data_IF_351809449701
#
_entry.id   IF_351809449701
#
_cell.length_a   1.000
_cell.length_b   1.000
_cell.length_c   1.000
_cell.angle_alpha   90.00
_cell.angle_beta   90.00
_cell.angle_gamma   90.00
#
_symmetry.space_group_name_H-M   'P 1'
#
loop_
_entity.id
_entity.type
_entity.pdbx_description
1 polymer ?
#
# COMPACT_ATOMS: atom_id res chain seq x y z
N UNK A 1 -10.59 -1.23 12.90
CA UNK A 1 -11.17 0.47 13.36
C UNK A 1 -11.97 0.89 12.47
N UNK A 2 -13.40 1.37 12.96
CA UNK A 2 -14.60 1.62 11.80
C UNK A 2 -13.62 2.89 10.94
N UNK A 3 -12.97 3.56 11.34
CA UNK A 3 -12.66 5.12 10.43
C UNK A 3 -11.51 3.98 9.63
N UNK A 4 -10.90 2.97 9.69
CA UNK A 4 -10.22 2.20 8.47
C UNK A 4 -11.04 1.23 7.27
N UNK A 5 -12.14 0.47 8.18
CA UNK A 5 -13.12 0.30 7.26
C UNK A 5 -13.95 1.63 6.24
N UNK A 6 -14.06 2.78 6.76
CA UNK A 6 -14.81 3.38 6.01
C UNK A 6 -13.49 4.57 4.76
N UNK A 7 -12.45 4.68 5.38
CA UNK A 7 -11.19 5.05 4.36
C UNK A 7 -11.21 3.75 3.86
N UNK A 8 -11.18 2.48 3.56
CA UNK A 8 -11.08 1.22 2.90
C UNK A 8 -12.33 1.25 2.03
N UNK A 9 -13.87 1.54 2.55
CA UNK A 9 -14.63 1.28 1.66
C UNK A 9 -14.69 2.84 0.83
N UNK A 10 -13.91 3.91 0.90
CA UNK A 10 -13.90 4.74 0.15
C UNK A 10 -13.04 5.14 -0.81
N UNK A 11 -13.37 5.10 -2.16
CA UNK A 11 -12.84 5.46 -3.75
C UNK A 11 -13.28 6.51 -3.74
N UNK A 12 -11.84 7.24 -4.14
CA UNK A 12 -11.72 8.77 -4.38
C UNK A 12 -11.00 8.31 -5.80
N UNK A 13 -11.66 8.82 -7.10
CA UNK A 13 -11.37 9.08 -8.35
C UNK A 13 -10.97 10.33 -8.49
N UNK A 14 -9.26 10.27 -8.88
CA UNK A 14 -8.87 11.85 -9.35
C UNK A 14 -9.28 12.22 -10.43
N UNK A 15 -9.54 13.43 -10.94
CA UNK A 15 -9.57 14.12 -11.94
C UNK A 15 -8.41 13.98 -12.69
N UNK A 16 -9.18 13.36 -14.28
CA UNK A 16 -8.56 13.16 -15.23
C UNK A 16 -8.17 13.88 -16.05
N UNK A 17 -6.77 14.24 -16.77
CA UNK A 17 -6.74 15.21 -17.89
C UNK A 17 -7.52 14.79 -19.22
N UNK A 18 -8.11 15.33 -19.85
CA UNK A 18 -8.44 15.04 -21.10
C UNK A 18 -7.94 14.27 -21.86
N UNK A 19 -6.45 14.00 -21.73
CA UNK A 19 -5.87 13.29 -22.66
C UNK A 19 -4.65 12.82 -21.53
N UNK A 20 -4.75 11.49 -21.38
CA UNK A 20 -3.96 10.75 -20.64
C UNK A 20 -2.88 10.21 -21.45
N UNK A 21 -1.44 10.20 -21.26
CA UNK A 21 -0.43 9.87 -22.00
C UNK A 21 0.10 8.46 -21.77
N UNK A 22 -0.01 8.37 -20.82
CA UNK A 22 0.17 7.06 -19.88
C UNK A 22 -0.82 5.83 -18.99
N UNK A 23 -1.02 5.48 -19.29
CA UNK A 23 -2.52 4.29 -18.53
C UNK A 23 -1.84 2.97 -17.68
N UNK A 24 -1.91 2.65 -17.17
CA UNK A 24 -0.76 1.76 -15.39
C UNK A 24 -3.06 0.97 -15.71
N UNK A 25 -2.55 0.05 -16.20
CA UNK A 25 -4.05 -0.89 -16.17
C UNK A 25 -3.02 -2.51 -15.42
N UNK A 26 -3.72 -3.23 -15.06
CA UNK A 26 -3.74 -5.12 -14.62
C UNK A 26 -3.50 -5.53 -16.00
N UNK A 27 -2.63 -6.39 -16.33
CA UNK A 27 -2.88 -7.60 -17.64
C UNK A 27 -3.92 -7.55 -18.20
N UNK A 28 -5.51 -8.39 -17.58
CA UNK A 28 -6.45 -8.58 -17.89
C UNK A 28 -7.48 -7.48 -18.16
N UNK A 29 -6.78 -6.66 -17.97
CA UNK A 29 -7.33 -4.88 -18.61
C UNK A 29 -6.53 -4.69 -20.20
N UNK A 30 -5.86 -5.16 -20.62
CA UNK A 30 -5.34 -4.48 -21.69
C UNK A 30 -6.53 -5.01 -22.83
N UNK A 31 -7.20 -6.09 -22.47
CA UNK A 31 -8.15 -6.67 -23.96
C UNK A 31 -8.91 -5.65 -24.20
N UNK A 32 -9.04 -5.64 -25.66
CA UNK A 32 -9.66 -4.97 -26.62
C UNK A 32 -9.32 -2.89 -26.29
N UNK A 33 -8.07 -3.18 -25.26
CA UNK A 33 -7.99 -1.55 -25.98
C UNK A 33 -6.50 -1.09 -26.36
N UNK A 34 -6.72 -0.05 -27.49
CA UNK A 34 -5.58 -0.40 -28.20
C UNK A 34 -4.21 0.80 -27.25
N UNK A 35 -3.25 0.69 -27.55
CA UNK A 35 -2.22 1.19 -27.26
C UNK A 35 -0.85 1.08 -28.27
N UNK A 36 -0.14 2.51 -28.16
CA UNK A 36 0.88 2.85 -29.16
C UNK A 36 2.11 2.06 -29.11
N UNK A 37 2.19 1.74 -27.62
CA UNK A 37 3.26 0.81 -26.80
C UNK A 37 2.83 0.63 -25.37
N UNK A 38 3.42 -0.59 -25.09
CA UNK A 38 3.16 -1.19 -23.37
C UNK A 38 4.54 -1.32 -23.12
N UNK A 39 4.12 -1.26 -21.65
CA UNK A 39 5.45 -1.84 -20.87
C UNK A 39 4.89 -2.85 -20.00
N UNK A 40 5.53 -3.93 -19.94
CA UNK A 40 5.13 -5.13 -19.44
C UNK A 40 5.79 -5.39 -17.53
N UNK A 41 5.56 -4.55 -16.90
CA UNK A 41 6.46 -4.79 -15.47
C UNK A 41 6.10 -6.40 -14.61
N UNK A 42 6.84 -7.02 -14.63
CA UNK A 42 6.51 -7.96 -13.26
C UNK A 42 6.53 -9.15 -14.28
N UNK A 43 6.99 -9.50 -14.92
CA UNK A 43 7.06 -10.60 -16.08
C UNK A 43 8.08 -11.87 -15.56
N UNK A 44 8.05 -11.76 -13.92
CA UNK A 44 9.21 -12.82 -12.92
C UNK A 44 8.28 -14.19 -12.97
N UNK A 45 8.15 -15.69 -12.76
CA UNK A 45 7.41 -16.73 -12.56
C UNK A 45 6.55 -16.85 -11.18
N UNK A 46 7.19 -15.44 -10.27
CA UNK A 46 6.33 -15.23 -9.13
C UNK A 46 4.91 -14.57 -9.23
N UNK A 47 5.30 -13.63 -10.25
CA UNK A 47 3.98 -12.65 -10.94
C UNK A 47 3.45 -12.82 -11.82
N UNK A 48 3.65 -13.39 -13.11
CA UNK A 48 2.90 -14.06 -13.64
C UNK A 48 3.62 -15.55 -14.06
N UNK A 49 3.25 -16.24 -13.22
CA UNK A 49 3.04 -17.87 -13.40
C UNK A 49 2.12 -18.33 -14.82
N UNK A 50 2.45 -19.31 -14.70
CA UNK A 50 2.36 -20.26 -16.35
C UNK A 50 0.77 -20.38 -15.99
N UNK A 51 0.24 -20.69 -14.39
CA UNK A 51 -1.19 -20.86 -13.73
C UNK A 51 -1.37 -19.94 -12.46
N UNK A 52 -2.42 -19.18 -12.68
CA UNK A 52 -2.13 -18.32 -11.63
C UNK A 52 -2.90 -19.15 -10.94
N UNK A 53 -2.86 -18.94 -9.66
CA UNK A 53 -3.49 -19.87 -8.10
C UNK A 53 -5.20 -18.61 -7.78
N UNK A 54 -5.81 -19.73 -7.80
CA UNK A 54 -7.25 -18.60 -7.96
C UNK A 54 -7.73 -18.27 -6.82
N UNK A 55 -7.97 -17.02 -6.23
CA UNK A 55 -7.94 -16.25 -5.35
C UNK A 55 -9.37 -17.14 -3.97
N UNK A 56 -8.85 -16.60 -3.14
CA UNK A 56 -9.44 -17.22 -1.80
C UNK A 56 -9.38 -18.86 -1.22
N UNK A 57 -10.25 -19.40 -0.17
CA UNK A 57 -9.95 -20.26 0.50
C UNK A 57 -10.43 -21.60 -0.18
N UNK A 58 -11.19 -21.33 -1.64
CA UNK A 58 -11.83 -22.15 -1.93
C UNK A 58 -12.02 -23.59 -2.62
N UNK A 59 -12.36 -25.01 -2.88
CA UNK A 59 -11.40 -25.76 -3.23
C UNK A 59 -12.08 -25.66 -4.56
N UNK A 60 -11.47 -26.46 -5.58
CA UNK A 60 -11.88 -26.88 -7.04
C UNK A 60 -13.26 -27.30 -6.94
N UNK A 61 -13.92 -27.74 -6.13
CA UNK A 61 -15.15 -28.53 -6.45
C UNK A 61 -15.63 -27.16 -6.03
N UNK A 62 -15.95 -26.54 -4.60
CA UNK A 62 -16.50 -25.42 -4.29
C UNK A 62 -16.48 -24.53 -5.48
N UNK A 63 -15.80 -23.91 -5.88
CA UNK A 63 -15.46 -23.07 -6.68
C UNK A 63 -16.18 -23.35 -8.23
N UNK A 64 -16.62 -24.53 -8.29
CA UNK A 64 -16.97 -25.14 -9.30
C UNK A 64 -19.18 -24.83 -9.17
N UNK A 65 -19.05 -25.53 -7.98
CA UNK A 65 -20.62 -25.27 -7.32
C UNK A 65 -20.76 -23.90 -7.43
N UNK A 66 -20.41 -23.02 -6.87
CA UNK A 66 -20.37 -21.09 -6.62
C UNK A 66 -20.41 -20.36 -8.24
N UNK A 67 -19.64 -21.53 -9.26
CA UNK A 67 -19.63 -20.29 -10.43
C UNK A 67 -18.86 -19.51 -10.53
N UNK A 68 -17.62 -19.71 -9.90
CA UNK A 68 -16.53 -19.14 -9.53
C UNK A 68 -15.41 -20.00 -10.46
N UNK A 69 -14.57 -18.68 -11.71
CA UNK A 69 -13.26 -19.30 -12.63
C UNK A 69 -12.69 -20.59 -11.87
N UNK A 70 -12.64 -21.29 -12.49
CA UNK A 70 -11.61 -22.46 -12.51
C UNK A 70 -10.14 -21.78 -12.57
N UNK A 71 -8.97 -22.86 -12.00
CA UNK A 71 -8.05 -21.89 -12.32
C UNK A 71 -7.13 -22.21 -13.59
N UNK A 72 -8.05 -23.11 -14.68
CA UNK A 72 -7.90 -23.38 -16.25
C UNK A 72 -8.44 -22.15 -16.84
N UNK A 73 -9.63 -21.93 -16.47
CA UNK A 73 -10.32 -20.33 -17.05
C UNK A 73 -9.30 -19.43 -16.64
N UNK A 74 -9.33 -18.86 -15.83
CA UNK A 74 -8.08 -17.76 -14.64
C UNK A 74 -6.84 -18.21 -15.81
N UNK A 75 -6.12 -19.04 -16.10
CA UNK A 75 -4.74 -19.30 -16.99
C UNK A 75 -5.21 -19.24 -18.20
N UNK A 76 -6.00 -19.42 -18.82
CA UNK A 76 -6.32 -19.02 -20.04
C UNK A 76 -7.41 -17.38 -20.40
N UNK A 77 -7.55 -16.77 -19.71
CA UNK A 77 -7.91 -15.83 -19.19
C UNK A 77 -6.37 -14.85 -19.27
N UNK A 78 -5.63 -15.25 -18.41
CA UNK A 78 -4.22 -14.53 -18.31
C UNK A 78 -3.37 -14.82 -19.45
N UNK A 79 -3.68 -15.90 -20.80
CA UNK A 79 -3.00 -16.12 -21.73
C UNK A 79 -3.33 -15.20 -22.81
N UNK A 80 -4.75 -15.19 -22.45
CA UNK A 80 -5.07 -14.12 -23.76
C UNK A 80 -4.70 -12.62 -23.68
N UNK A 81 -5.02 -12.40 -22.10
CA UNK A 81 -4.53 -11.22 -22.35
C UNK A 81 -3.18 -10.56 -22.33
N UNK A 82 -1.91 -11.96 -22.22
CA UNK A 82 -0.46 -11.91 -22.35
C UNK A 82 -0.72 -11.24 -24.13
N UNK A 83 -1.41 -12.67 -24.89
CA UNK A 83 -1.08 -12.67 -26.16
C UNK A 83 -1.84 -11.49 -26.66
N UNK A 84 -3.04 -10.54 -26.09
CA UNK A 84 -3.27 -9.28 -26.98
C UNK A 84 -1.67 -8.19 -26.42
N UNK A 85 -1.72 -8.34 -25.20
CA UNK A 85 -0.67 -7.01 -24.83
C UNK A 85 0.73 -7.26 -25.78
N UNK A 86 0.89 -8.70 -26.38
CA UNK A 86 2.21 -8.73 -27.37
C UNK A 86 1.67 -8.17 -28.55
N UNK A 87 0.16 -7.81 -29.27
CA UNK A 87 0.20 -7.48 -30.53
C UNK A 87 0.59 -5.44 -30.35
N UNK A 88 0.82 -4.87 -29.78
CA UNK A 88 1.05 -3.96 -29.16
C UNK A 88 2.49 -3.58 -29.69
N UNK A 89 1.90 -2.20 -30.60
CA UNK A 89 3.54 -2.21 -31.77
C UNK A 89 4.63 -2.36 -31.45
N UNK A 90 4.85 -1.88 -30.24
CA UNK A 90 6.07 -1.78 -29.09
C UNK A 90 5.45 -2.48 -27.73
N UNK A 91 6.72 -3.60 -27.52
CA UNK A 91 6.12 -4.16 -26.14
C UNK A 91 7.51 -4.71 -25.76
N UNK A 92 7.42 -3.92 -24.53
CA UNK A 92 8.46 -4.62 -23.27
C UNK A 92 8.30 -5.46 -22.32
N UNK A 93 8.90 -6.05 -22.16
CA UNK A 93 8.53 -7.42 -20.96
C UNK A 93 9.88 -7.38 -20.33
N UNK A 94 9.22 -6.33 -18.62
CA UNK A 94 10.18 -6.48 -17.42
C UNK A 94 10.03 -7.06 -16.81
N UNK A 95 11.77 -8.01 -16.06
CA UNK A 95 10.95 -8.92 -14.56
C UNK A 95 12.49 -8.53 -14.27
N UNK A 96 12.46 -8.87 -12.47
CA UNK A 96 13.29 -8.91 -12.00
C UNK A 96 14.49 -9.88 -11.89
N UNK A 97 15.51 -10.05 -11.36
CA UNK A 97 16.69 -11.06 -11.54
C UNK A 97 16.56 -11.66 -9.91
N UNK A 98 15.94 -10.51 -9.12
CA UNK A 98 15.51 -11.64 -7.74
C UNK A 98 14.69 -10.82 -6.76
N UNK A 99 14.05 -11.72 -5.74
CA UNK A 99 13.32 -11.20 -4.93
C UNK A 99 13.91 -9.69 -3.87
N UNK A 100 12.99 -9.27 -2.84
CA UNK A 100 13.36 -8.65 -1.88
C UNK A 100 14.52 -9.17 -0.65
N UNK A 101 14.76 -10.44 -1.05
CA UNK A 101 15.54 -11.37 -0.02
C UNK A 101 16.57 -11.68 -0.22
N UNK A 102 16.63 -11.44 -1.84
CA UNK A 102 17.44 -11.61 -2.76
C UNK A 102 17.89 -12.85 -3.31
N UNK A 103 16.48 -14.06 -3.42
CA UNK A 103 16.77 -14.65 -4.17
C UNK A 103 16.31 -14.65 -5.43
N UNK A 104 17.33 -15.55 -6.44
CA UNK A 104 17.38 -15.66 -7.80
C UNK A 104 16.21 -15.48 -8.24
N UNK A 105 15.57 -15.00 -9.49
CA UNK A 105 14.08 -14.93 -10.08
C UNK A 105 14.28 -15.25 -11.50
N UNK A 106 13.56 -16.12 -11.86
CA UNK A 106 13.57 -16.75 -13.45
C UNK A 106 12.44 -15.49 -14.25
N UNK A 107 12.76 -15.64 -15.74
CA UNK A 107 11.31 -14.69 -16.16
C UNK A 107 10.37 -15.72 -16.49
N UNK A 108 9.51 -15.28 -16.32
CA UNK A 108 7.85 -15.90 -16.32
C UNK A 108 7.90 -17.36 -17.96
N UNK A 109 7.27 -18.48 -17.34
CA UNK A 109 7.03 -19.29 -18.55
C UNK A 109 6.89 -18.82 -19.95
N UNK A 110 5.89 -17.64 -19.44
CA UNK A 110 5.44 -17.18 -21.07
C UNK A 110 6.32 -16.28 -21.90
N UNK A 111 7.37 -15.55 -21.13
CA UNK A 111 8.58 -14.76 -21.48
C UNK A 111 9.47 -16.09 -22.14
N UNK A 112 9.84 -16.66 -21.12
CA UNK A 112 10.78 -17.88 -21.38
C UNK A 112 10.08 -18.90 -23.43
N UNK A 113 8.89 -18.88 -23.17
CA UNK A 113 8.27 -19.13 -24.55
C UNK A 113 8.93 -18.36 -25.87
N UNK A 114 8.47 -16.99 -25.36
CA UNK A 114 9.07 -16.36 -26.63
C UNK A 114 10.29 -16.14 -26.81
N UNK A 115 11.53 -15.98 -25.67
CA UNK A 115 12.64 -16.18 -26.00
C UNK A 115 13.19 -17.15 -26.45
N UNK A 116 12.55 -19.00 -26.65
CA UNK A 116 13.02 -20.22 -27.50
C UNK A 116 12.32 -19.65 -28.28
N UNK A 117 11.20 -19.59 -28.54
CA UNK A 117 11.02 -19.54 -30.04
C UNK A 117 11.57 -18.36 -31.51
N UNK A 118 12.25 -17.33 -30.86
CA UNK A 118 13.11 -16.72 -31.12
C UNK A 118 12.00 -14.97 -31.45
N UNK A 119 10.93 -15.55 -31.00
CA UNK A 119 10.14 -13.56 -31.04
C UNK A 119 10.09 -13.12 -30.19
N UNK A 120 11.18 -13.18 -29.31
CA UNK A 120 11.88 -11.68 -28.35
C UNK A 120 13.50 -11.83 -27.85
N UNK A 121 14.05 -11.05 -27.82
CA UNK A 121 15.28 -11.07 -27.48
C UNK A 121 15.35 -10.06 -26.21
N UNK A 122 16.52 -10.96 -25.61
CA UNK A 122 16.86 -10.16 -24.21
C UNK A 122 17.44 -9.10 -24.58
N UNK A 123 17.67 -7.89 -23.60
CA UNK A 123 18.44 -7.04 -24.17
C UNK A 123 18.72 -6.29 -22.49
N UNK A 124 19.63 -5.52 -22.42
CA UNK A 124 20.08 -5.06 -21.16
C UNK A 124 18.84 -4.07 -20.46
N UNK A 125 19.15 -3.47 -19.03
CA UNK A 125 18.22 -2.58 -18.95
C UNK A 125 18.68 -1.02 -18.91
N UNK A 126 17.88 -0.71 -19.74
CA UNK A 126 18.29 0.95 -20.46
C UNK A 126 18.64 1.83 -19.93
N UNK A 127 17.91 1.63 -18.27
CA UNK A 127 18.16 2.61 -17.26
C UNK A 127 19.72 3.27 -16.54
N UNK A 128 19.60 4.23 -16.70
CA UNK A 128 21.18 4.51 -16.43
C UNK A 128 20.89 4.83 -14.55
N UNK A 129 21.92 4.08 -14.19
CA UNK A 129 22.08 4.28 -12.48
C UNK A 129 22.10 5.93 -12.26
N UNK A 130 20.36 6.16 -11.05
CA UNK A 130 20.99 7.52 -10.57
C UNK A 130 21.92 7.27 -9.45
N UNK A 131 22.48 7.64 -8.79
CA UNK A 131 22.78 7.99 -7.67
C UNK A 131 22.77 9.47 -7.33
N UNK A 132 21.72 8.73 -5.98
CA UNK A 132 21.16 10.01 -5.47
C UNK A 132 21.97 10.68 -3.95
N UNK A 133 22.93 11.56 -3.77
CA UNK A 133 23.21 12.18 -3.04
C UNK A 133 22.21 12.30 -2.13
N UNK A 134 22.06 11.89 -0.55
CA UNK A 134 21.00 11.52 0.28
C UNK A 134 21.52 13.55 1.08
N UNK A 135 20.39 14.38 0.76
CA UNK A 135 20.25 15.48 1.44
C UNK A 135 19.21 15.79 2.57
N UNK A 136 20.22 15.57 3.40
CA UNK A 136 19.51 15.54 5.12
C UNK A 136 18.55 16.46 4.77
N UNK A 137 16.99 16.48 5.23
CA UNK A 137 15.89 17.48 5.01
C UNK A 137 15.97 17.79 6.30
N UNK A 138 16.32 18.80 6.80
CA UNK A 138 15.78 19.80 8.14
C UNK A 138 15.02 19.53 8.82
N UNK A 139 15.03 18.90 9.95
CA UNK A 139 13.48 18.82 10.92
C UNK A 139 12.75 19.87 10.67
N UNK A 140 11.37 19.65 10.48
CA UNK A 140 10.40 21.45 10.31
C UNK A 140 10.37 21.98 11.96
N UNK A 141 10.79 23.12 11.82
CA UNK A 141 10.80 24.06 12.88
C UNK A 141 9.90 24.63 13.12
N UNK A 142 8.45 23.88 13.73
CA UNK A 142 7.59 24.72 13.82
C UNK A 142 7.65 25.90 15.06
N UNK A 143 7.24 27.17 14.75
CA UNK A 143 6.95 27.99 15.72
C UNK A 143 5.81 28.15 16.71
N UNK A 144 5.41 27.68 17.76
CA UNK A 144 4.43 27.68 18.93
C UNK A 144 4.20 29.41 19.44
N UNK A 145 5.11 30.17 18.64
CA UNK A 145 4.49 31.47 18.93
C UNK A 145 3.07 32.09 19.59
N UNK A 146 2.16 31.91 17.90
CA UNK A 146 0.73 32.13 18.40
C UNK A 146 -0.16 30.77 19.17
N UNK A 147 0.76 29.96 19.30
CA UNK A 147 -0.32 28.99 20.21
C UNK A 147 0.38 29.54 21.62
N UNK A 148 0.05 30.29 22.62
CA UNK A 148 0.57 30.50 24.17
C UNK A 148 -0.16 29.56 25.27
N UNK A 149 0.73 29.16 25.49
CA UNK A 149 0.43 28.02 26.52
C UNK A 149 0.48 28.73 27.87
N UNK A 150 -0.62 29.11 28.64
CA UNK A 150 -0.60 29.77 30.16
C UNK A 150 0.17 29.02 31.13
N UNK A 151 -0.28 27.81 31.30
CA UNK A 151 -0.13 26.86 32.33
C UNK A 151 1.17 25.75 31.50
N UNK A 152 1.80 25.49 32.54
CA UNK A 152 2.96 24.37 32.02
C UNK A 152 2.59 23.33 33.10
N UNK A 153 2.71 22.33 33.00
CA UNK A 153 2.43 21.40 34.24
C UNK A 153 3.99 20.64 34.08
N UNK A 154 3.79 19.63 35.53
CA UNK A 154 5.44 18.92 35.36
C UNK A 154 5.84 17.87 34.28
N UNK A 155 4.63 17.39 33.65
CA UNK A 155 4.59 16.53 32.76
C UNK A 155 5.01 17.65 31.11
N UNK A 156 4.42 18.51 31.31
CA UNK A 156 4.30 19.04 30.40
C UNK A 156 5.84 19.54 30.31
N UNK A 157 6.36 20.21 31.29
CA UNK A 157 8.19 20.52 31.03
C UNK A 157 8.83 19.61 30.97
N UNK A 158 8.48 18.47 31.39
CA UNK A 158 9.38 16.84 31.22
C UNK A 158 9.15 17.01 29.39
N UNK A 159 7.95 17.00 28.99
CA UNK A 159 7.93 17.11 27.54
C UNK A 159 8.66 17.88 26.41
N UNK A 160 8.56 19.28 27.17
CA UNK A 160 9.43 20.17 26.51
C UNK A 160 11.34 20.22 26.69
N UNK A 161 11.53 19.69 27.65
CA UNK A 161 13.18 19.43 28.32
C UNK A 161 13.64 17.97 27.22
N UNK A 162 12.42 16.96 27.14
CA UNK A 162 13.03 16.07 26.53
C UNK A 162 12.61 16.06 24.83
N UNK A 163 11.87 17.13 24.25
CA UNK A 163 11.80 16.87 23.20
C UNK A 163 10.79 18.43 22.70
N UNK A 164 11.32 19.47 22.18
CA UNK A 164 10.61 20.75 22.00
C UNK A 164 9.75 20.86 20.98
N UNK A 165 9.46 19.89 20.02
CA UNK A 165 8.67 19.18 19.16
C UNK A 165 7.30 18.23 19.65
N UNK A 166 7.81 17.58 20.38
CA UNK A 166 6.67 16.57 21.57
C UNK A 166 5.90 17.61 22.05
N UNK A 167 6.63 18.80 22.63
CA UNK A 167 6.09 19.63 23.50
C UNK A 167 4.97 20.13 22.45
N UNK A 168 5.17 20.80 21.43
CA UNK A 168 4.49 21.58 20.47
C UNK A 168 3.24 20.77 20.25
N UNK A 169 3.22 19.63 19.67
CA UNK A 169 2.39 18.88 19.07
C UNK A 169 1.12 18.19 20.34
N UNK A 170 1.75 17.98 21.49
CA UNK A 170 0.42 17.30 22.52
C UNK A 170 0.13 18.62 23.10
N UNK A 171 1.40 19.68 23.67
CA UNK A 171 0.37 20.46 24.66
C UNK A 171 0.30 22.43 24.11
N UNK A 172 0.42 22.43 22.78
CA UNK A 172 -0.02 23.14 22.14
C UNK A 172 -1.01 23.32 20.97
N UNK A 173 -0.44 22.09 20.36
CA UNK A 173 -1.64 21.61 19.14
C UNK A 173 -2.85 20.76 19.48
N UNK A 174 -2.64 20.46 20.94
CA UNK A 174 -3.42 19.19 21.70
C UNK A 174 -3.62 18.11 21.07
N UNK A 175 -2.44 17.71 20.24
CA UNK A 175 -2.47 16.27 19.34
C UNK A 175 -2.48 15.04 20.91
N UNK A 176 -3.51 14.13 20.62
CA UNK A 176 -3.50 13.35 21.15
C UNK A 176 -3.73 11.83 20.44
N UNK A 177 -3.39 10.78 21.28
CA UNK A 177 -3.83 9.43 20.49
C UNK A 177 -5.08 9.19 21.09
N UNK A 178 -6.06 9.35 19.99
CA UNK A 178 -7.32 8.46 20.14
C UNK A 178 -7.32 6.95 20.85
N UNK A 179 -7.82 6.69 22.41
CA UNK A 179 -7.95 5.44 22.85
C UNK A 179 -8.91 5.24 21.98
N UNK A 180 -8.29 3.76 22.03
CA UNK A 180 -8.89 2.25 21.25
C UNK A 180 -10.29 2.37 21.75
N UNK A 181 -11.00 2.26 20.92
CA UNK A 181 -12.43 2.15 21.66
C UNK A 181 -12.49 0.55 22.23
N UNK A 182 -11.82 -0.04 23.39
CA UNK A 182 -11.98 -1.00 23.69
C UNK A 182 -13.06 -1.20 24.48
N UNK A 183 -13.62 -2.42 24.11
CA UNK A 183 -14.79 -2.98 25.25
C UNK A 183 -14.61 -3.17 26.38
N UNK A 184 -13.16 -3.43 26.64
CA UNK A 184 -13.05 -3.47 28.18
C UNK A 184 -12.15 -1.83 28.91
N UNK A 185 -12.96 -2.31 30.32
CA UNK A 185 -11.88 -1.26 30.85
C UNK A 185 -10.86 -1.32 31.19
N UNK A 186 -9.84 -0.36 30.87
CA UNK A 186 -8.23 -0.54 31.30
C UNK A 186 -7.85 -0.01 33.02
N UNK A 187 -6.94 -0.18 33.73
CA UNK A 187 -6.77 0.09 34.92
C UNK A 187 -6.85 1.66 35.39
N UNK A 188 -6.76 2.27 34.20
CA UNK A 188 -6.50 4.25 34.27
C UNK A 188 -8.51 4.49 34.50
N UNK A 189 -9.11 3.56 33.94
CA UNK A 189 -10.76 3.62 33.64
C UNK A 189 -10.88 3.96 34.67
N UNK A 190 -10.61 1.82 35.92
CA UNK A 190 -11.16 2.03 36.92
C UNK A 190 -10.52 3.20 37.86
N UNK A 191 -8.79 3.59 37.89
CA UNK A 191 -8.34 4.41 38.21
C UNK A 191 -9.21 5.55 38.41
N UNK A 192 -9.69 6.28 37.16
CA UNK A 192 -10.59 7.56 37.17
C UNK A 192 -11.90 7.39 37.70
N UNK A 193 -12.67 6.16 37.52
CA UNK A 193 -14.23 5.91 38.04
C UNK A 193 -13.83 6.13 39.90
N UNK A 194 -12.79 5.39 40.57
CA UNK A 194 -12.59 5.38 42.03
C UNK A 194 -12.57 7.05 42.57
N UNK A 195 -11.62 7.64 41.91
CA UNK A 195 -11.39 8.72 42.33
C UNK A 195 -12.65 9.82 41.77
N UNK A 196 -12.91 9.87 40.99
CA UNK A 196 -14.34 10.61 40.60
C UNK A 196 -15.88 10.06 41.97
N UNK A 197 -15.65 8.77 42.08
CA UNK A 197 -16.37 8.76 43.34
C UNK A 197 -16.05 8.80 44.64
N UNK A 198 -14.83 8.77 45.03
CA UNK A 198 -14.58 9.20 46.43
C UNK A 198 -14.56 10.81 46.39
N UNK A 199 -14.14 11.22 45.24
CA UNK A 199 -14.40 12.67 45.29
C UNK A 199 -16.09 13.45 45.30
N UNK A 200 -17.11 12.78 44.63
CA UNK A 200 -18.25 12.81 44.62
C UNK A 200 -18.70 12.70 46.11
N UNK A 201 -18.50 11.42 46.85
CA UNK A 201 -18.93 11.34 48.43
C UNK A 201 -17.55 12.48 49.30
N UNK A 202 -16.78 13.11 49.16
CA UNK A 202 -16.27 14.00 49.75
C UNK A 202 -17.13 15.89 49.60
N UNK A 203 -17.56 15.59 48.53
CA UNK A 203 -18.45 16.97 48.28
C UNK A 203 -19.90 16.89 48.59
N UNK A 204 -20.36 15.73 49.03
CA UNK A 204 -21.42 15.58 49.33
C UNK A 204 -21.50 15.19 50.92
N UNK A 205 -20.34 15.51 52.29
CA UNK A 205 -20.53 15.57 53.18
C UNK A 205 -20.19 17.26 53.46
#
# INVERSE_FOLDING_TARGET
NWVDAVLEAASHVPPHPAREQVTILPLSQMLARPFAAAVLPGCDEVRLPAAPEPPGPWTATQRLALGLPSRAELGGAQRAAWAYALLTPACDSLWRHGDDSGEPLLPSPLVQALLLEGLASEADDPRAPRELTAAPVPPPTPTGAVLPVKRISASAYGDLRACPYRFFALRQLGLQEDGELDVELDKRDWGNWLHATLRAFHEAL
#
